data_IF_191163756256
#
_entry.id   IF_191163756256
#
_cell.length_a   1.000
_cell.length_b   1.000
_cell.length_c   1.000
_cell.angle_alpha   90.00
_cell.angle_beta   90.00
_cell.angle_gamma   90.00
#
_symmetry.space_group_name_H-M   'P 1'
#
loop_
_entity.id
_entity.type
_entity.pdbx_description
1 polymer ?
#
# COMPACT_ATOMS: atom_id res chain seq x y z
N UNK A 1 13.65 -24.49 24.62
CA UNK A 1 12.58 -24.42 23.15
C UNK A 1 13.26 -23.52 22.04
N UNK A 2 14.18 -24.19 20.92
CA UNK A 2 15.27 -24.19 20.53
C UNK A 2 14.82 -23.26 19.19
N UNK A 3 15.30 -22.24 18.84
CA UNK A 3 15.43 -21.49 17.50
C UNK A 3 16.35 -21.70 16.92
N UNK A 4 15.97 -22.46 15.49
CA UNK A 4 16.71 -22.96 14.61
C UNK A 4 16.52 -21.69 13.81
N UNK A 5 17.44 -20.87 13.24
CA UNK A 5 17.64 -20.02 12.07
C UNK A 5 18.07 -20.71 10.68
N UNK A 6 16.96 -21.12 10.04
CA UNK A 6 17.42 -21.42 8.32
C UNK A 6 16.83 -20.05 7.91
N UNK A 7 18.21 -19.31 6.94
CA UNK A 7 18.21 -18.70 6.30
C UNK A 7 17.08 -19.02 5.12
N UNK A 8 16.05 -19.06 4.58
CA UNK A 8 15.88 -18.34 3.40
C UNK A 8 16.95 -18.15 2.22
N UNK A 9 17.07 -18.78 1.16
CA UNK A 9 17.98 -18.27 0.37
C UNK A 9 16.66 -18.04 -1.23
N UNK A 10 16.68 -16.96 -1.20
CA UNK A 10 15.54 -16.36 -2.28
C UNK A 10 16.70 -16.01 -3.48
N UNK A 11 16.93 -17.01 -4.42
CA UNK A 11 17.09 -16.14 -5.88
C UNK A 11 16.65 -15.30 -6.46
N UNK A 12 17.53 -14.17 -5.91
CA UNK A 12 17.44 -12.62 -6.30
C UNK A 12 17.51 -12.29 -8.03
N UNK A 13 16.76 -12.04 -8.70
CA UNK A 13 16.38 -11.37 -9.63
C UNK A 13 16.58 -9.86 -9.36
N UNK A 14 17.84 -9.03 -10.22
CA UNK A 14 18.28 -7.34 -9.50
C UNK A 14 17.14 -6.77 -9.26
N UNK A 15 16.66 -6.07 -8.70
CA UNK A 15 16.16 -4.67 -8.68
C UNK A 15 17.26 -3.67 -8.17
N UNK A 16 17.24 -2.60 -8.14
CA UNK A 16 18.23 -1.53 -7.65
C UNK A 16 17.87 -0.65 -6.34
N UNK A 17 18.34 -0.50 -5.19
CA UNK A 17 17.84 -0.02 -4.28
C UNK A 17 17.92 1.37 -4.34
N UNK A 18 16.87 2.16 -3.93
CA UNK A 18 17.08 3.28 -3.00
C UNK A 18 16.20 3.33 -1.78
N UNK A 19 16.79 3.53 -0.75
CA UNK A 19 16.87 3.15 0.64
C UNK A 19 16.27 4.29 1.33
N UNK A 20 15.14 4.58 2.40
CA UNK A 20 14.91 4.91 2.93
C UNK A 20 13.65 5.20 3.71
N UNK A 21 13.12 4.33 5.33
CA UNK A 21 12.47 4.30 6.13
C UNK A 21 12.45 4.85 7.08
N UNK A 22 12.38 5.75 7.81
CA UNK A 22 12.61 6.26 9.07
C UNK A 22 11.55 5.87 9.93
N UNK A 23 11.42 5.59 11.31
CA UNK A 23 10.10 5.31 12.16
C UNK A 23 10.52 6.88 12.97
N UNK A 24 9.12 6.67 13.34
CA UNK A 24 8.13 7.91 14.07
C UNK A 24 6.99 7.52 14.74
N UNK A 25 7.38 6.98 16.27
CA UNK A 25 6.06 6.48 17.21
C UNK A 25 6.01 7.82 17.36
N UNK A 26 4.40 8.22 17.80
CA UNK A 26 4.03 8.94 18.00
C UNK A 26 3.27 8.52 19.57
N UNK A 27 3.88 9.41 20.45
CA UNK A 27 3.32 10.04 21.77
C UNK A 27 1.99 10.48 22.13
N UNK A 28 1.41 10.29 22.92
CA UNK A 28 0.32 11.38 23.03
C UNK A 28 0.05 12.06 24.39
N UNK A 29 -0.24 13.48 24.65
CA UNK A 29 -0.58 13.68 25.81
C UNK A 29 -1.46 14.94 25.57
N UNK A 30 -2.09 14.91 26.42
CA UNK A 30 -3.14 16.60 26.93
C UNK A 30 -3.23 17.74 26.00
N UNK A 31 -4.85 17.58 25.94
CA UNK A 31 -5.78 19.26 25.79
C UNK A 31 -5.90 19.97 27.39
N UNK A 32 -6.43 20.92 27.39
CA UNK A 32 -7.13 21.27 28.17
C UNK A 32 -8.49 21.85 27.33
N UNK A 33 -9.28 21.75 28.51
CA UNK A 33 -11.11 22.02 27.99
C UNK A 33 -10.89 23.84 28.07
N UNK A 34 -12.53 23.76 26.91
CA UNK A 34 -12.69 25.64 27.19
C UNK A 34 -13.69 26.39 28.66
N UNK A 35 -13.37 27.29 29.29
CA UNK A 35 -14.45 27.87 30.17
C UNK A 35 -14.93 28.48 29.34
N UNK A 36 -16.50 28.61 30.25
CA UNK A 36 -17.72 29.14 29.75
C UNK A 36 -17.19 30.29 30.75
N UNK A 37 -18.11 31.19 30.56
CA UNK A 37 -18.32 32.30 31.42
C UNK A 37 -20.04 32.99 30.79
N UNK A 38 -20.80 32.83 31.97
CA UNK A 38 -22.12 33.29 31.98
C UNK A 38 -22.10 34.87 31.94
N UNK A 39 -22.57 35.79 31.48
CA UNK A 39 -23.04 36.98 32.02
C UNK A 39 -24.82 37.45 31.93
N UNK A 40 -25.04 37.55 33.23
CA UNK A 40 -26.73 37.96 32.82
C UNK A 40 -26.91 39.20 32.62
N UNK A 41 -28.83 39.17 32.47
CA UNK A 41 -29.48 40.13 31.81
C UNK A 41 -29.95 41.15 33.01
N UNK A 42 -29.88 42.33 32.62
CA UNK A 42 -30.56 43.34 33.52
C UNK A 42 -31.53 44.27 32.65
N UNK A 43 -32.41 44.78 32.97
CA UNK A 43 -33.46 45.71 32.65
C UNK A 43 -33.74 47.07 33.34
N UNK A 44 -34.00 48.52 32.76
CA UNK A 44 -34.93 49.35 32.89
C UNK A 44 -33.88 50.34 32.75
N UNK A 45 -34.43 51.79 32.30
CA UNK A 45 -35.65 52.23 31.54
C UNK A 45 -35.79 53.93 31.05
N UNK A 46 -35.78 54.73 30.52
CA UNK A 46 -36.32 55.51 29.66
C UNK A 46 -35.15 57.15 29.96
N UNK A 47 -35.08 58.28 29.33
CA UNK A 47 -35.73 58.51 28.09
C UNK A 47 -35.11 59.38 27.12
N UNK A 48 -35.57 59.76 25.82
CA UNK A 48 -35.76 60.75 24.67
C UNK A 48 -34.02 61.09 24.94
N UNK A 49 -33.73 61.44 22.95
CA UNK A 49 -33.49 62.30 22.48
C UNK A 49 -33.31 61.74 20.89
N UNK A 50 -33.79 62.54 20.35
CA UNK A 50 -33.90 63.14 18.66
C UNK A 50 -32.48 63.02 17.76
N UNK A 51 -31.82 61.97 17.46
CA UNK A 51 -30.51 62.38 16.45
C UNK A 51 -30.74 61.17 15.14
N UNK A 52 -31.60 61.43 14.23
CA UNK A 52 -30.96 60.43 12.96
C UNK A 52 -29.48 60.31 12.11
N UNK A 53 -28.67 59.88 13.45
CA UNK A 53 -27.53 59.23 13.36
C UNK A 53 -27.68 58.07 12.36
N UNK A 54 -27.77 58.08 11.27
CA UNK A 54 -27.22 56.90 10.27
C UNK A 54 -25.98 56.21 10.75
N UNK A 55 -26.04 55.24 11.60
CA UNK A 55 -25.38 54.37 11.97
C UNK A 55 -24.41 53.36 10.62
N UNK A 56 -23.56 53.76 10.26
CA UNK A 56 -22.54 53.01 9.01
C UNK A 56 -22.17 52.36 10.20
N UNK A 57 -22.87 51.27 10.39
CA UNK A 57 -22.29 49.75 10.41
C UNK A 57 -21.00 49.28 9.34
N UNK A 58 -19.32 49.83 9.85
CA UNK A 58 -18.74 49.16 9.44
C UNK A 58 -18.71 48.15 9.12
N UNK A 59 -19.12 47.27 8.20
CA UNK A 59 -18.53 45.87 7.76
C UNK A 59 -17.25 45.72 7.28
N UNK A 60 -16.32 44.66 8.53
CA UNK A 60 -15.26 44.62 8.60
C UNK A 60 -15.46 43.74 7.24
N UNK A 61 -13.83 44.12 6.65
CA UNK A 61 -13.36 43.37 5.56
C UNK A 61 -13.17 41.82 5.95
N UNK A 62 -13.52 40.65 5.39
CA UNK A 62 -12.97 39.54 5.45
C UNK A 62 -13.43 38.47 4.52
N UNK A 63 -11.88 37.92 4.62
CA UNK A 63 -11.69 36.74 3.71
C UNK A 63 -11.69 35.09 4.19
N UNK A 64 -12.39 34.09 3.44
CA UNK A 64 -12.68 32.92 4.24
C UNK A 64 -11.92 31.99 2.73
N UNK A 65 -11.81 30.74 3.31
CA UNK A 65 -11.79 29.65 2.76
C UNK A 65 -12.81 28.65 2.74
N UNK A 66 -13.22 27.82 1.68
CA UNK A 66 -14.31 27.02 1.58
C UNK A 66 -13.79 25.71 2.36
N UNK A 67 -14.82 24.66 2.71
CA UNK A 67 -14.65 23.47 3.15
C UNK A 67 -14.90 22.45 2.11
N UNK A 68 -14.78 21.41 1.81
CA UNK A 68 -14.72 20.00 1.06
C UNK A 68 -14.57 19.34 1.49
N UNK A 69 -14.72 17.72 0.96
CA UNK A 69 -14.55 16.52 1.20
C UNK A 69 -14.33 15.91 -0.06
N UNK A 70 -12.81 15.30 0.16
CA UNK A 70 -12.01 14.50 -0.62
C UNK A 70 -11.29 13.17 -0.24
N UNK A 71 -11.74 12.34 -1.30
CA UNK A 71 -10.68 10.85 -0.79
C UNK A 71 -9.87 10.77 -0.62
N UNK A 72 -8.96 10.06 0.08
CA UNK A 72 -7.29 9.57 0.07
C UNK A 72 -6.90 9.39 -1.20
N UNK A 73 -5.78 9.84 -1.98
CA UNK A 73 -5.41 9.95 -3.49
C UNK A 73 -6.07 10.39 -4.52
N UNK A 74 -7.27 11.38 -4.11
CA UNK A 74 -8.03 12.08 -5.40
C UNK A 74 -7.73 13.35 -5.23
N UNK A 75 -7.93 14.33 -6.42
CA UNK A 75 -7.85 15.56 -6.23
C UNK A 75 -9.14 16.58 -5.87
N UNK A 76 -8.97 17.95 -5.59
CA UNK A 76 -9.85 18.72 -4.67
C UNK A 76 -9.80 20.19 -5.21
N UNK A 77 -10.64 21.17 -4.93
CA UNK A 77 -10.74 22.36 -4.90
C UNK A 77 -10.77 22.83 -3.81
N UNK A 78 -10.40 24.07 -3.05
CA UNK A 78 -10.86 24.63 -2.39
C UNK A 78 -11.21 26.64 -2.71
N UNK A 79 -11.93 27.14 -2.73
CA UNK A 79 -12.35 28.29 -2.92
C UNK A 79 -11.55 29.36 -1.67
N UNK A 80 -11.13 30.50 -2.13
CA UNK A 80 -10.61 31.87 -1.11
C UNK A 80 -11.54 32.74 -1.59
N UNK A 81 -12.49 32.89 -0.81
CA UNK A 81 -13.70 34.58 -1.05
C UNK A 81 -13.83 35.29 -0.13
N UNK A 82 -13.60 36.86 -0.55
CA UNK A 82 -13.57 37.82 -0.09
C UNK A 82 -15.18 38.89 -0.28
N UNK A 83 -15.09 39.10 1.02
CA UNK A 83 -16.61 39.79 1.19
C UNK A 83 -16.27 41.33 1.89
N UNK A 84 -16.97 42.37 1.39
CA UNK A 84 -16.83 43.53 1.91
C UNK A 84 -15.17 44.48 2.14
N UNK A 85 -14.84 43.98 0.36
CA UNK A 85 -13.66 44.35 -0.12
C UNK A 85 -13.64 46.28 -0.20
N UNK A 86 -13.04 47.35 0.82
CA UNK A 86 -13.33 48.32 0.59
C UNK A 86 -12.39 48.92 -0.60
N UNK A 87 -11.70 48.10 -1.43
CA UNK A 87 -10.76 48.51 -2.50
C UNK A 87 -9.47 48.06 -2.16
N UNK A 88 -8.83 47.42 -3.41
CA UNK A 88 -7.57 46.86 -3.04
C UNK A 88 -6.45 47.52 -4.31
N UNK A 89 -5.57 47.81 -4.34
CA UNK A 89 -4.45 47.89 -5.30
C UNK A 89 -3.07 46.55 -5.62
N UNK A 90 -3.41 45.98 -4.50
CA UNK A 90 -2.07 44.61 -4.08
C UNK A 90 -2.87 43.84 -2.46
N UNK A 91 -2.93 42.32 -2.43
CA UNK A 91 -3.07 42.03 -1.24
C UNK A 91 -2.10 40.63 -1.63
N UNK A 92 -1.14 39.99 -0.47
CA UNK A 92 -0.97 38.65 -0.49
C UNK A 92 -1.28 37.92 0.65
N UNK A 93 -1.59 36.93 0.60
CA UNK A 93 -2.07 36.16 1.66
C UNK A 93 -1.49 34.61 1.86
N UNK A 94 -1.48 34.35 3.03
CA UNK A 94 -0.80 32.84 2.98
C UNK A 94 -1.52 31.95 3.72
N UNK A 95 -1.35 30.62 3.22
CA UNK A 95 -2.13 29.21 3.59
C UNK A 95 -1.79 28.29 4.41
N UNK A 96 -1.84 28.41 5.58
CA UNK A 96 -1.36 27.04 6.38
C UNK A 96 -2.04 26.12 6.18
N UNK A 97 -1.00 24.99 5.61
CA UNK A 97 -2.14 23.41 5.87
C UNK A 97 -1.27 22.35 6.29
N UNK A 98 -1.75 21.12 6.44
CA UNK A 98 -0.78 19.74 6.49
C UNK A 98 -0.26 19.27 5.51
N UNK A 99 1.18 19.65 4.81
CA UNK A 99 1.96 19.66 3.66
C UNK A 99 2.09 17.81 3.38
N UNK A 100 2.04 17.34 4.80
CA UNK A 100 2.00 15.97 4.89
C UNK A 100 0.59 15.09 4.41
N UNK A 101 -0.79 15.47 3.94
CA UNK A 101 -1.69 15.15 3.68
C UNK A 101 -2.33 16.03 2.32
N UNK A 102 -1.39 17.18 2.32
CA UNK A 102 -2.50 17.95 0.90
C UNK A 102 -1.15 18.41 0.35
N UNK A 103 -1.18 17.97 -1.06
CA UNK A 103 -0.25 19.04 -2.25
C UNK A 103 -0.91 19.54 -3.01
N UNK A 104 -0.46 21.17 -2.93
CA UNK A 104 -1.44 22.19 -3.50
C UNK A 104 -0.79 21.70 -5.42
N UNK A 105 -1.53 22.14 -5.83
CA UNK A 105 -1.38 21.61 -7.15
C UNK A 105 -1.95 23.00 -8.51
N UNK A 106 -2.14 24.04 -8.20
CA UNK A 106 -2.47 25.11 -8.77
C UNK A 106 -3.62 25.82 -8.21
N UNK A 107 -3.22 26.91 -8.83
CA UNK A 107 -4.41 28.50 -8.14
C UNK A 107 -5.04 28.70 -9.69
N UNK A 108 -6.47 29.27 -9.73
CA UNK A 108 -6.94 29.59 -10.70
C UNK A 108 -7.53 30.72 -10.62
N UNK A 109 -7.47 31.97 -10.69
CA UNK A 109 -7.45 33.81 -10.71
C UNK A 109 -9.20 33.54 -10.82
N UNK A 110 -9.65 34.11 -9.64
CA UNK A 110 -11.14 34.77 -9.26
C UNK A 110 -11.69 36.28 -10.26
N UNK A 111 -12.41 36.81 -9.30
CA UNK A 111 -12.42 37.86 -9.11
C UNK A 111 -11.41 39.02 -9.86
N UNK A 112 -10.20 39.00 -8.86
CA UNK A 112 -8.90 39.70 -9.35
C UNK A 112 -7.77 38.85 -10.17
N UNK A 113 -8.23 39.22 -11.70
CA UNK A 113 -7.73 38.91 -12.91
C UNK A 113 -6.10 38.74 -12.74
N UNK A 114 -5.44 37.41 -12.76
CA UNK A 114 -4.19 37.47 -13.08
C UNK A 114 -3.38 37.26 -11.39
N UNK A 115 -4.15 36.86 -10.69
CA UNK A 115 -3.51 36.51 -9.64
C UNK A 115 -2.86 35.20 -9.69
N UNK A 116 -1.90 35.21 -8.94
CA UNK A 116 -0.91 34.35 -9.12
C UNK A 116 -0.76 33.52 -7.72
N UNK A 117 0.65 32.73 -7.22
CA UNK A 117 0.84 32.17 -6.86
C UNK A 117 2.76 31.89 -6.50
N UNK A 118 3.18 31.66 -4.85
CA UNK A 118 4.63 31.70 -5.20
C UNK A 118 4.39 29.92 -5.20
N UNK A 119 5.81 29.34 -4.86
CA UNK A 119 5.92 28.34 -5.19
C UNK A 119 4.78 27.23 -4.31
N UNK A 120 3.96 26.65 -5.11
CA UNK A 120 3.24 25.32 -5.00
C UNK A 120 3.42 24.57 -3.99
N UNK A 121 4.38 24.04 -3.72
CA UNK A 121 4.36 23.45 -2.19
C UNK A 121 5.72 24.29 -1.30
N UNK A 122 5.15 25.34 -1.50
CA UNK A 122 5.29 25.98 0.08
C UNK A 122 4.69 25.53 1.31
N UNK A 123 5.24 25.85 2.79
CA UNK A 123 4.33 25.62 3.35
C UNK A 123 4.85 26.67 4.46
N UNK A 124 3.79 27.62 4.79
CA UNK A 124 2.47 27.92 4.36
C UNK A 124 2.66 28.64 2.67
N UNK A 125 1.75 27.81 1.91
CA UNK A 125 1.22 28.37 0.40
C UNK A 125 0.72 29.76 0.30
N UNK A 126 1.93 30.93 -0.33
CA UNK A 126 2.08 32.16 -0.53
C UNK A 126 0.62 32.38 -1.99
N UNK A 127 -0.04 33.22 -1.61
CA UNK A 127 -0.75 33.81 -2.92
C UNK A 127 -0.84 35.24 -3.27
N UNK A 128 -1.28 35.87 -4.77
CA UNK A 128 -1.08 37.00 -4.31
C UNK A 128 -1.86 37.67 -5.90
N UNK A 129 -1.89 38.87 -5.51
CA UNK A 129 -1.89 40.05 -6.90
C UNK A 129 -1.92 41.54 -6.47
N UNK A 130 -1.46 42.17 -7.56
CA UNK A 130 -1.00 43.50 -7.57
C UNK A 130 -1.14 43.88 -8.78
N UNK A 131 -2.13 45.09 -8.82
CA UNK A 131 -2.48 45.91 -10.14
C UNK A 131 -2.05 47.03 -9.85
N UNK A 132 -1.23 47.87 -9.75
CA UNK A 132 -0.94 49.66 -9.22
C UNK A 132 -1.44 50.25 -10.44
N UNK A 133 -1.95 49.94 -11.66
CA UNK A 133 -2.83 50.72 -13.05
C UNK A 133 -3.90 50.87 -12.95
N UNK A 134 -4.97 50.62 -11.89
CA UNK A 134 -6.20 50.64 -12.46
C UNK A 134 -6.46 51.18 -11.38
N UNK A 135 -6.45 51.60 -10.49
CA UNK A 135 -6.87 51.97 -8.97
C UNK A 135 -7.09 50.97 -8.00
N UNK A 136 -8.57 51.14 -7.29
CA UNK A 136 -8.91 49.92 -6.52
C UNK A 136 -9.45 49.52 -6.89
N UNK A 137 -9.54 47.96 -6.86
CA UNK A 137 -10.10 46.58 -6.90
C UNK A 137 -11.46 46.61 -6.08
N UNK A 138 -12.74 46.76 -6.64
CA UNK A 138 -13.30 46.62 -5.08
C UNK A 138 -14.22 45.16 -5.18
N UNK A 139 -13.85 44.25 -6.19
CA UNK A 139 -14.57 43.09 -6.20
C UNK A 139 -14.69 42.46 -5.03
N UNK A 140 -16.13 41.86 -5.03
CA UNK A 140 -16.43 40.63 -3.48
C UNK A 140 -16.52 39.08 -4.64
N UNK A 141 -16.52 38.23 -3.33
CA UNK A 141 -16.50 37.01 -4.38
C UNK A 141 -15.42 35.92 -4.09
N UNK A 142 -15.54 34.95 -4.90
CA UNK A 142 -14.21 34.12 -5.22
C UNK A 142 -12.95 35.24 -5.60
N UNK A 143 -12.07 34.88 -5.09
CA UNK A 143 -10.92 35.70 -5.62
C UNK A 143 -9.83 34.87 -6.26
N UNK A 144 -9.71 33.44 -5.75
CA UNK A 144 -8.83 32.65 -5.89
C UNK A 144 -9.63 31.08 -5.89
N UNK A 145 -9.30 30.13 -7.03
CA UNK A 145 -9.64 28.62 -6.57
C UNK A 145 -8.04 28.03 -6.73
N UNK A 146 -8.04 27.41 -5.26
CA UNK A 146 -7.04 26.51 -4.98
C UNK A 146 -6.87 25.20 -5.28
N UNK A 147 -6.50 24.82 -6.42
CA UNK A 147 -6.67 23.05 -6.55
C UNK A 147 -5.46 22.23 -5.59
N UNK A 148 -5.93 21.08 -5.48
CA UNK A 148 -5.00 20.39 -4.54
C UNK A 148 -5.42 18.53 -4.79
N UNK A 149 -4.37 18.11 -4.36
CA UNK A 149 -4.31 16.49 -4.29
C UNK A 149 -4.16 16.22 -2.78
N UNK A 150 -5.25 15.14 -2.38
CA UNK A 150 -4.83 14.33 -0.82
C UNK A 150 -3.91 13.32 -1.19
N UNK A 151 -2.59 13.30 -0.48
CA UNK A 151 -2.03 11.93 -0.32
C UNK A 151 -2.84 10.82 -0.11
N UNK A 152 -2.20 9.41 -1.30
CA UNK A 152 -2.67 8.26 -0.68
C UNK A 152 -2.95 7.64 0.73
N UNK A 153 -2.02 8.52 1.30
CA UNK A 153 -1.29 8.05 2.96
C UNK A 153 -1.77 8.29 3.98
N UNK A 154 -2.41 9.92 3.67
CA UNK A 154 -3.57 10.69 4.25
C UNK A 154 -5.06 9.93 5.01
N UNK A 155 -4.38 9.88 6.44
CA UNK A 155 -5.60 9.34 7.35
C UNK A 155 -6.83 9.96 6.94
N UNK A 156 -7.90 9.31 7.48
CA UNK A 156 -9.27 9.80 7.01
C UNK A 156 -9.30 11.42 8.32
N UNK A 157 -9.87 12.11 8.08
CA UNK A 157 -10.16 13.40 9.38
C UNK A 157 -10.43 14.61 8.27
N UNK A 158 -10.37 15.33 9.51
CA UNK A 158 -10.41 17.07 9.25
C UNK A 158 -9.06 17.45 9.47
N UNK A 159 -8.60 18.33 8.14
CA UNK A 159 -7.41 19.25 7.78
C UNK A 159 -7.90 20.79 7.88
N UNK A 160 -7.66 21.45 8.92
CA UNK A 160 -7.55 22.65 8.66
C UNK A 160 -6.72 23.40 7.61
N UNK A 161 -7.52 24.66 7.12
CA UNK A 161 -7.23 25.87 6.06
C UNK A 161 -7.00 27.11 6.70
N UNK A 162 -5.70 27.34 7.23
CA UNK A 162 -5.77 28.56 8.00
C UNK A 162 -5.48 29.94 7.08
N UNK A 163 -6.02 30.98 6.61
CA UNK A 163 -5.90 31.66 6.03
C UNK A 163 -5.13 32.77 7.21
N UNK A 164 -4.08 34.10 6.59
CA UNK A 164 -3.52 35.15 6.91
C UNK A 164 -3.05 35.65 5.96
N UNK A 165 -2.94 37.61 6.15
CA UNK A 165 -2.63 38.07 4.96
C UNK A 165 -0.87 38.80 5.94
N UNK A 166 -0.35 38.64 4.44
CA UNK A 166 1.19 39.85 4.58
C UNK A 166 0.63 40.95 4.90
N UNK A 167 0.75 41.41 6.18
CA UNK A 167 0.14 43.22 6.58
C UNK A 167 1.03 44.07 5.49
N UNK A 168 2.14 44.39 5.00
CA UNK A 168 2.92 44.76 4.54
C UNK A 168 2.44 44.67 2.73
N UNK A 169 1.72 43.87 2.13
CA UNK A 169 1.19 43.38 0.91
C UNK A 169 0.04 43.65 0.59
N UNK A 170 -0.85 44.17 1.64
CA UNK A 170 -2.25 44.37 1.55
C UNK A 170 -2.62 45.89 1.58
N UNK A 171 -2.45 46.46 0.35
CA UNK A 171 -3.33 47.94 0.44
C UNK A 171 -3.97 48.56 -0.71
N UNK A 172 -4.15 50.08 -0.43
CA UNK A 172 -5.34 50.41 -1.20
C UNK A 172 -4.06 51.66 -2.71
N UNK A 173 -4.88 52.41 -3.28
CA UNK A 173 -4.26 53.35 -4.17
C UNK A 173 -3.40 54.04 -3.30
N UNK A 174 -4.24 54.63 -2.08
CA UNK A 174 -3.12 55.37 -1.10
C UNK A 174 -2.32 55.09 -0.22
N UNK A 175 -1.78 53.14 -0.86
CA UNK A 175 -1.23 53.02 0.36
C UNK A 175 -1.04 53.07 1.49
N UNK A 176 -2.68 53.32 1.87
CA UNK A 176 -3.31 52.73 3.20
C UNK A 176 -3.30 51.06 3.41
N UNK A 177 -2.95 50.33 4.30
CA UNK A 177 -3.04 48.84 4.65
C UNK A 177 -4.18 49.08 5.42
N UNK A 178 -4.98 47.58 4.81
CA UNK A 178 -6.44 47.17 5.09
C UNK A 178 -6.12 46.32 5.53
N UNK A 179 -7.05 45.72 6.65
CA UNK A 179 -7.08 44.30 7.59
C UNK A 179 -7.90 43.71 7.22
N UNK A 180 -7.66 42.42 7.36
CA UNK A 180 -9.00 41.33 6.83
C UNK A 180 -9.54 41.13 8.28
N UNK A 181 -10.47 40.15 8.41
CA UNK A 181 -11.36 38.72 9.43
C UNK A 181 -10.86 37.97 8.58
N UNK A 182 -9.96 36.77 8.97
CA UNK A 182 -9.67 35.83 7.98
C UNK A 182 -10.40 34.51 8.30
N UNK A 183 -11.22 33.96 7.74
CA UNK A 183 -12.09 32.47 8.16
C UNK A 183 -10.83 31.56 7.81
N UNK A 184 -11.23 30.01 8.31
CA UNK A 184 -10.93 29.04 8.50
C UNK A 184 -11.43 27.97 7.61
N UNK A 185 -11.22 27.49 6.47
CA UNK A 185 -11.25 26.35 5.96
C UNK A 185 -11.00 25.02 6.51
N UNK A 186 -11.44 23.66 5.89
CA UNK A 186 -10.86 22.35 5.31
C UNK A 186 -10.99 21.60 5.03
N UNK A 187 -10.29 20.58 5.01
CA UNK A 187 -10.34 19.81 3.49
C UNK A 187 -10.59 18.18 4.72
N UNK A 188 -11.79 17.79 4.55
CA UNK A 188 -12.19 16.85 5.49
C UNK A 188 -11.33 15.28 4.07
N UNK A 189 -11.10 14.55 4.65
CA UNK A 189 -10.35 13.24 3.98
C UNK A 189 -11.09 12.12 4.51
N UNK A 190 -11.47 11.85 3.24
CA UNK A 190 -12.60 10.53 3.56
C UNK A 190 -11.70 9.04 3.24
N UNK A 191 -11.86 7.96 3.89
CA UNK A 191 -11.35 6.55 3.24
C UNK A 191 -11.57 6.62 1.88
N UNK A 192 -10.35 5.83 0.97
CA UNK A 192 -10.77 5.33 -0.87
C UNK A 192 -10.68 3.71 -0.38
N UNK A 193 -11.87 3.23 -0.40
CA UNK A 193 -11.93 1.78 -0.44
C UNK A 193 -11.06 1.28 -1.69
N UNK A 194 -10.45 2.01 -2.81
CA UNK A 194 -9.70 1.48 -4.15
C UNK A 194 -8.02 1.40 -3.28
N UNK A 195 -7.99 1.62 -1.89
CA UNK A 195 -6.56 1.67 -1.67
C UNK A 195 -6.20 0.40 -0.28
N UNK A 196 -7.31 -0.71 -0.53
CA UNK A 196 -7.30 -1.38 0.06
C UNK A 196 -6.59 -2.94 -0.98
N UNK A 197 -5.44 -3.40 0.48
CA UNK A 197 -4.86 -3.85 -0.64
C UNK A 197 -5.94 -5.66 -0.60
N UNK A 198 -5.07 -6.15 -1.69
CA UNK A 198 -6.12 -7.35 -2.28
C UNK A 198 -6.12 -8.56 -1.60
N UNK A 199 -7.63 -9.03 -1.71
CA UNK A 199 -7.28 -10.83 -0.95
C UNK A 199 -6.75 -11.48 -1.59
N UNK A 200 -5.94 -12.23 -0.91
CA UNK A 200 -5.09 -13.55 -1.43
C UNK A 200 -5.60 -14.64 -1.05
N UNK A 201 -5.39 -15.09 -2.10
CA UNK A 201 -5.53 -16.80 -1.75
C UNK A 201 -4.59 -17.90 -1.96
N UNK A 202 -4.65 -18.94 -2.03
CA UNK A 202 -3.11 -19.58 -2.59
C UNK A 202 -3.34 -21.57 -2.59
N UNK A 203 -2.96 -21.67 -3.59
CA UNK A 203 -2.72 -23.79 -4.12
C UNK A 203 -1.08 -24.20 -3.23
N UNK A 204 -1.07 -25.00 -2.54
CA UNK A 204 -0.25 -25.41 -2.13
C UNK A 204 0.33 -26.30 -3.55
N UNK A 205 2.02 -26.04 -3.31
CA UNK A 205 2.86 -27.16 -4.36
C UNK A 205 3.73 -27.50 -3.45
N UNK A 206 4.78 -28.55 -4.51
CA UNK A 206 5.81 -29.22 -4.00
C UNK A 206 7.07 -28.11 -3.69
N UNK A 207 7.63 -27.70 -2.25
CA UNK A 207 8.38 -27.00 -2.05
C UNK A 207 8.18 -25.72 -3.02
N UNK A 208 6.49 -25.31 -2.98
CA UNK A 208 6.00 -23.53 -3.48
C UNK A 208 5.02 -23.75 -2.97
N UNK A 209 4.46 -22.18 -3.06
CA UNK A 209 2.89 -22.25 -2.83
C UNK A 209 2.55 -21.37 -4.50
N UNK A 210 1.26 -21.46 -5.01
CA UNK A 210 0.71 -20.39 -5.84
C UNK A 210 -0.01 -19.76 -5.43
N UNK A 211 0.28 -18.20 -5.45
CA UNK A 211 -0.79 -17.31 -4.95
C UNK A 211 -1.76 -16.69 -5.95
N UNK A 212 -2.65 -16.16 -5.61
CA UNK A 212 -4.35 -15.37 -6.69
C UNK A 212 -4.49 -14.25 -5.66
N UNK A 213 -4.80 -13.62 -6.48
CA UNK A 213 -5.34 -12.47 -5.33
C UNK A 213 -6.37 -12.23 -6.65
N UNK A 214 -7.22 -11.10 -5.63
CA UNK A 214 -8.02 -9.85 -6.35
C UNK A 214 -7.97 -9.23 -7.01
N UNK A 215 -8.27 -8.44 -7.83
CA UNK A 215 -8.09 -7.45 -8.64
C UNK A 215 -8.31 -6.23 -7.53
N UNK A 216 -7.25 -5.02 -7.96
CA UNK A 216 -7.71 -3.36 -7.10
C UNK A 216 -8.15 -2.67 -8.21
N UNK A 217 -9.09 -2.06 -8.26
CA UNK A 217 -9.12 -0.72 -8.94
C UNK A 217 -8.42 0.55 -8.96
N UNK A 218 -7.85 0.78 -10.73
CA UNK A 218 -6.76 1.54 -10.43
C UNK A 218 -5.50 0.93 -10.36
N UNK A 219 -5.10 -0.40 -9.53
CA UNK A 219 -3.79 -0.94 -9.35
C UNK A 219 -3.16 -0.87 -10.98
N UNK A 220 -2.05 -0.42 -10.62
CA UNK A 220 -0.78 -0.26 -11.72
C UNK A 220 -0.09 -1.35 -11.99
N UNK A 221 0.32 -1.92 -10.39
CA UNK A 221 1.56 -3.55 -10.53
C UNK A 221 0.57 -3.93 -9.12
N UNK A 222 1.30 -4.87 -8.78
CA UNK A 222 1.01 -5.58 -7.51
C UNK A 222 3.07 -5.71 -7.23
N UNK A 223 2.68 -6.12 -5.28
CA UNK A 223 3.97 -6.42 -4.83
C UNK A 223 3.68 -7.44 -3.93
N UNK A 224 4.21 -8.84 -4.18
CA UNK A 224 4.35 -9.97 -3.20
C UNK A 224 5.49 -9.89 -2.21
N UNK A 225 5.05 -9.43 -0.76
CA UNK A 225 5.80 -9.35 0.43
C UNK A 225 5.61 -10.90 0.97
N UNK A 226 6.38 -11.07 1.90
CA UNK A 226 6.42 -11.77 2.94
C UNK A 226 7.39 -11.34 4.22
N UNK A 227 7.08 -11.87 5.38
CA UNK A 227 7.32 -11.30 6.62
C UNK A 227 8.41 -12.39 7.56
N UNK A 228 10.01 -12.10 6.88
CA UNK A 228 11.13 -12.63 7.49
C UNK A 228 11.53 -12.12 8.30
N UNK A 229 12.18 -12.54 9.65
CA UNK A 229 12.82 -11.93 10.57
C UNK A 229 12.01 -10.40 11.24
N UNK A 230 10.88 -10.75 11.25
CA UNK A 230 10.53 -9.23 12.04
C UNK A 230 9.72 -8.34 11.28
N UNK A 231 9.95 -8.42 9.55
CA UNK A 231 9.74 -7.36 8.32
C UNK A 231 9.67 -7.77 7.27
N UNK A 232 8.71 -7.08 6.68
CA UNK A 232 8.28 -7.52 5.45
C UNK A 232 9.19 -7.15 4.71
N UNK A 233 9.50 -8.18 3.57
CA UNK A 233 10.15 -7.98 2.06
C UNK A 233 9.64 -8.32 1.19
N UNK A 234 9.71 -7.66 0.12
CA UNK A 234 9.35 -7.76 -1.28
C UNK A 234 10.03 -9.25 -2.09
N UNK A 235 9.46 -9.43 -2.40
CA UNK A 235 9.63 -10.67 -2.89
C UNK A 235 9.69 -10.90 -4.86
N UNK A 236 8.53 -9.98 -5.23
CA UNK A 236 8.19 -9.99 -6.40
C UNK A 236 7.09 -8.16 -6.44
N UNK A 237 7.37 -8.12 -8.38
CA UNK A 237 6.47 -7.22 -8.57
C UNK A 237 5.95 -7.55 -9.54
N UNK A 238 4.98 -7.02 -10.05
CA UNK A 238 4.21 -7.49 -11.39
C UNK A 238 2.64 -6.53 -11.47
N UNK A 239 2.39 -6.89 -12.81
CA UNK A 239 1.18 -6.26 -13.32
C UNK A 239 -0.04 -7.70 -13.71
N UNK A 240 0.57 -9.09 -13.40
CA UNK A 240 -0.93 -10.21 -12.50
C UNK A 240 -1.14 -10.50 -11.42
N UNK A 241 -2.05 -11.37 -11.65
CA UNK A 241 -2.50 -11.11 -10.24
C UNK A 241 -2.65 -13.16 -9.71
N UNK A 242 -1.36 -13.11 -10.37
CA UNK A 242 -0.83 -14.39 -9.55
C UNK A 242 0.47 -14.44 -9.81
N UNK A 243 1.27 -15.28 -8.42
CA UNK A 243 2.69 -15.56 -8.23
C UNK A 243 3.29 -16.69 -7.59
N UNK A 244 4.03 -17.56 -7.96
CA UNK A 244 4.29 -18.75 -7.66
C UNK A 244 5.24 -18.73 -6.81
N UNK A 245 5.44 -18.56 -5.42
CA UNK A 245 6.41 -18.82 -4.00
C UNK A 245 7.23 -19.83 -4.38
N UNK A 246 8.69 -19.99 -4.89
CA UNK A 246 9.32 -21.15 -4.43
C UNK A 246 10.19 -21.09 -3.42
N UNK A 247 11.22 -22.75 -3.43
CA UNK A 247 12.28 -23.16 -2.57
C UNK A 247 11.75 -22.84 -1.05
N UNK A 248 10.13 -23.09 -0.81
CA UNK A 248 10.11 -23.20 0.37
C UNK A 248 10.10 -25.13 0.81
N UNK A 249 10.27 -24.85 2.28
CA UNK A 249 10.35 -26.01 3.27
C UNK A 249 8.98 -26.61 3.48
N UNK A 250 8.85 -27.62 2.88
CA UNK A 250 7.77 -28.67 2.68
C UNK A 250 7.05 -28.67 4.01
N UNK A 251 6.12 -28.10 4.53
CA UNK A 251 5.02 -27.95 6.12
C UNK A 251 5.42 -26.73 6.62
N UNK A 252 6.53 -26.22 6.87
CA UNK A 252 6.50 -25.17 6.94
C UNK A 252 5.38 -23.83 6.60
N UNK A 253 5.30 -22.81 7.35
CA UNK A 253 4.38 -21.96 7.57
C UNK A 253 5.41 -20.45 7.69
N UNK A 254 4.27 -19.72 6.22
CA UNK A 254 5.17 -18.34 5.91
C UNK A 254 4.05 -17.62 5.70
N UNK A 255 4.30 -16.47 6.48
CA UNK A 255 3.01 -15.24 6.40
C UNK A 255 3.80 -14.47 5.08
N UNK A 256 2.82 -14.45 4.09
CA UNK A 256 2.70 -13.98 3.11
C UNK A 256 1.24 -12.39 2.87
N UNK A 257 2.10 -11.49 2.39
CA UNK A 257 0.65 -10.05 1.67
C UNK A 257 0.81 -10.37 0.14
N UNK A 258 -0.25 -9.51 -0.04
CA UNK A 258 0.17 -8.48 -1.54
C UNK A 258 -0.16 -7.29 -1.45
N UNK A 259 0.69 -6.34 -2.15
CA UNK A 259 0.06 -4.86 -2.13
C UNK A 259 -0.11 -4.65 -3.12
N UNK A 260 -1.06 -3.63 -3.31
CA UNK A 260 -1.46 -3.10 -4.57
C UNK A 260 -1.09 -1.66 -4.58
N UNK A 261 0.15 -0.96 -5.83
CA UNK A 261 0.35 -0.14 -6.55
C UNK A 261 -0.88 0.92 -6.48
N UNK A 262 -1.38 2.22 -6.21
CA UNK A 262 -2.70 2.88 -6.45
C UNK A 262 -2.41 4.24 -6.71
N UNK A 263 -2.81 5.12 -7.34
CA UNK A 263 -2.32 6.55 -7.39
C UNK A 263 -0.77 7.13 -7.15
N UNK A 264 0.29 6.24 -7.82
CA UNK A 264 1.97 6.66 -7.58
C UNK A 264 2.17 6.10 -6.18
N UNK A 265 1.70 4.70 -5.41
CA UNK A 265 2.28 4.56 -3.81
C UNK A 265 1.43 2.81 -3.34
N UNK A 266 2.39 2.06 -2.72
CA UNK A 266 1.91 1.05 -2.25
C UNK A 266 1.37 1.51 -0.84
N UNK A 267 0.63 0.64 -0.95
CA UNK A 267 -0.51 0.84 0.58
C UNK A 267 0.03 -0.04 1.09
N UNK A 268 1.32 0.03 1.86
CA UNK A 268 2.04 -0.14 3.41
C UNK A 268 1.40 0.00 4.47
N UNK A 269 0.42 0.64 4.81
CA UNK A 269 -0.37 0.78 6.10
C UNK A 269 -1.13 -0.34 6.33
N UNK A 270 -1.20 -0.93 5.46
CA UNK A 270 -2.50 -2.31 5.74
C UNK A 270 -2.13 -3.50 5.12
N UNK A 271 -1.88 -4.52 6.47
CA UNK A 271 -1.40 -5.90 6.13
C UNK A 271 -2.71 -6.74 6.92
N UNK A 272 -3.77 -5.71 6.99
CA UNK A 272 -4.93 -6.99 7.70
C UNK A 272 -5.15 -7.96 6.86
N UNK A 273 -4.62 -7.81 5.79
CA UNK A 273 -5.19 -9.39 4.06
C UNK A 273 -4.06 -10.11 4.03
N UNK A 274 -2.92 -10.21 5.08
CA UNK A 274 -1.65 -11.08 4.96
C UNK A 274 -2.53 -12.64 5.39
N UNK A 275 -2.23 -13.49 4.71
CA UNK A 275 -1.93 -14.84 5.06
C UNK A 275 -0.91 -15.91 5.32
N UNK A 276 -1.61 -17.01 6.02
CA UNK A 276 -0.67 -17.94 6.02
C UNK A 276 -0.88 -19.01 5.07
N UNK A 277 0.68 -19.60 4.34
CA UNK A 277 0.57 -20.12 3.30
C UNK A 277 1.67 -21.44 3.81
N UNK A 278 1.19 -22.91 3.29
CA UNK A 278 2.04 -23.57 3.59
C UNK A 278 2.25 -24.55 2.65
N UNK A 279 3.28 -25.45 1.98
CA UNK A 279 4.13 -25.92 0.99
C UNK A 279 2.99 -27.56 1.55
N UNK A 280 2.68 -28.01 0.04
CA UNK A 280 2.83 -29.42 0.14
C UNK A 280 3.65 -30.08 1.21
N UNK A 281 3.39 -31.02 2.18
CA UNK A 281 4.11 -31.84 3.24
C UNK A 281 4.70 -32.63 2.18
N UNK A 282 6.00 -32.74 2.57
CA UNK A 282 7.28 -33.50 2.11
C UNK A 282 6.60 -34.72 1.88
N UNK A 283 6.68 -35.51 0.39
CA UNK A 283 6.29 -36.94 0.47
C UNK A 283 7.22 -38.06 1.39
N UNK A 284 6.08 -38.91 2.13
CA UNK A 284 6.22 -39.73 3.30
C UNK A 284 7.23 -40.42 2.61
N UNK A 285 6.76 -40.94 0.68
CA UNK A 285 7.63 -42.50 0.36
C UNK A 285 7.53 -41.44 -1.22
N UNK A 286 8.77 -41.86 -2.18
CA UNK A 286 9.14 -41.83 -3.59
C UNK A 286 7.56 -41.58 -4.99
N UNK A 287 7.39 -40.65 -4.89
CA UNK A 287 6.36 -40.69 -6.13
C UNK A 287 6.91 -41.11 -7.32
N UNK A 288 6.65 -42.03 -8.01
CA UNK A 288 7.62 -43.35 -8.77
C UNK A 288 6.36 -42.79 -10.11
N UNK A 289 7.24 -42.31 -11.29
CA UNK A 289 7.15 -42.12 -12.44
C UNK A 289 7.93 -42.56 -13.74
N UNK A 290 7.52 -43.48 -14.81
CA UNK A 290 7.68 -44.33 -15.39
C UNK A 290 7.85 -44.19 -16.68
N UNK A 291 9.28 -44.03 -17.83
CA UNK A 291 8.66 -43.59 -19.05
C UNK A 291 9.19 -45.14 -19.89
N UNK A 292 8.90 -45.75 -20.76
CA UNK A 292 9.55 -47.16 -21.84
C UNK A 292 9.84 -46.57 -22.90
N UNK A 293 10.86 -46.84 -23.42
CA UNK A 293 11.42 -46.76 -24.78
C UNK A 293 12.15 -47.69 -25.37
N UNK A 294 11.77 -48.96 -26.31
CA UNK A 294 11.98 -50.03 -26.80
C UNK A 294 12.44 -50.90 -25.76
N UNK A 295 13.72 -51.29 -25.67
CA UNK A 295 14.04 -52.42 -24.85
C UNK A 295 14.56 -51.48 -23.67
N UNK A 296 14.41 -50.45 -23.08
CA UNK A 296 14.98 -49.45 -22.29
C UNK A 296 13.73 -48.90 -21.20
N UNK A 297 14.35 -48.72 -20.08
CA UNK A 297 12.92 -47.68 -19.11
C UNK A 297 13.80 -46.99 -18.49
N UNK A 298 13.01 -45.51 -17.99
CA UNK A 298 13.46 -44.72 -17.17
C UNK A 298 12.40 -44.37 -16.06
N UNK A 299 12.79 -44.55 -15.00
CA UNK A 299 11.94 -44.45 -13.33
C UNK A 299 12.75 -43.05 -12.89
N UNK A 300 11.34 -42.18 -12.63
CA UNK A 300 11.87 -40.92 -11.83
C UNK A 300 11.12 -41.17 -10.42
N UNK A 301 11.67 -40.25 -9.64
CA UNK A 301 10.63 -40.06 -8.57
C UNK A 301 10.94 -39.07 -7.85
N UNK A 302 10.01 -38.61 -6.78
CA UNK A 302 10.23 -37.17 -6.08
C UNK A 302 11.09 -37.50 -4.71
N UNK A 303 12.36 -36.73 -4.18
CA UNK A 303 12.68 -36.99 -3.38
C UNK A 303 11.88 -36.78 -2.16
N UNK A 304 12.66 -37.53 -1.27
CA UNK A 304 11.94 -37.74 0.13
C UNK A 304 12.99 -37.03 1.48
N UNK A 305 12.34 -36.12 2.37
CA UNK A 305 13.00 -35.69 3.19
C UNK A 305 13.99 -36.64 4.15
N UNK A 306 14.78 -36.40 4.51
CA UNK A 306 15.73 -37.11 5.39
C UNK A 306 16.27 -38.73 4.99
N UNK A 307 15.96 -38.77 3.47
CA UNK A 307 16.28 -39.91 2.85
C UNK A 307 17.73 -40.01 3.22
N UNK A 308 18.47 -41.40 3.14
CA UNK A 308 20.44 -41.12 3.12
C UNK A 308 20.49 -42.45 2.14
N UNK A 309 19.45 -42.67 0.49
CA UNK A 309 19.55 -43.33 -0.38
C UNK A 309 17.97 -43.71 -0.96
N UNK A 310 18.03 -44.15 -2.03
CA UNK A 310 16.99 -44.49 -2.69
C UNK A 310 17.54 -46.06 -3.28
N UNK A 311 16.42 -47.27 -2.75
CA UNK A 311 16.84 -48.36 -3.82
C UNK A 311 15.41 -48.61 -4.71
N UNK A 312 15.84 -48.88 -5.94
CA UNK A 312 14.64 -49.49 -7.31
C UNK A 312 14.65 -50.90 -7.27
N UNK A 313 13.49 -51.69 -6.78
CA UNK A 313 13.07 -52.42 -6.88
C UNK A 313 12.29 -53.20 -7.37
N UNK A 314 12.42 -54.48 -7.71
CA UNK A 314 11.17 -55.29 -8.89
C UNK A 314 10.73 -56.44 -8.27
N UNK A 315 9.71 -56.39 -9.02
CA UNK A 315 8.65 -58.19 -8.08
C UNK A 315 8.86 -59.03 -8.99
N UNK A 316 9.12 -60.19 -8.46
CA UNK A 316 9.28 -61.52 -8.97
C UNK A 316 8.99 -62.64 -8.24
N UNK A 317 7.85 -63.42 -8.75
CA UNK A 317 7.49 -64.88 -8.01
C UNK A 317 6.45 -63.94 -6.50
N UNK A 318 5.92 -63.00 -6.42
CA UNK A 318 5.41 -62.35 -5.68
C UNK A 318 6.25 -61.27 -4.33
N UNK A 319 7.52 -61.86 -4.53
CA UNK A 319 8.43 -61.08 -4.19
C UNK A 319 9.28 -59.64 -4.40
N UNK A 320 9.41 -59.25 -3.61
CA UNK A 320 10.52 -57.70 -4.19
C UNK A 320 12.09 -58.32 -4.41
N UNK A 321 12.61 -57.67 -5.28
CA UNK A 321 14.34 -57.85 -5.11
C UNK A 321 14.82 -56.26 -5.43
N UNK A 322 15.71 -55.73 -5.03
CA UNK A 322 16.76 -54.87 -5.02
C UNK A 322 17.24 -54.79 -6.80
N UNK A 323 17.17 -53.91 -7.32
CA UNK A 323 17.29 -53.82 -8.47
C UNK A 323 18.73 -52.91 -8.65
N UNK A 324 19.47 -51.82 -8.11
CA UNK A 324 19.89 -50.83 -7.67
C UNK A 324 19.59 -49.85 -6.40
N UNK A 325 20.78 -49.92 -5.78
CA UNK A 325 20.51 -48.57 -4.83
C UNK A 325 21.22 -47.18 -5.05
N UNK A 326 21.11 -46.27 -4.70
CA UNK A 326 21.17 -44.73 -5.47
C UNK A 326 21.86 -43.76 -4.34
N UNK A 327 22.46 -42.69 -4.59
CA UNK A 327 22.71 -41.94 -3.02
C UNK A 327 21.34 -41.03 -3.24
N UNK A 328 20.99 -40.45 -1.89
CA UNK A 328 20.00 -39.28 -1.86
C UNK A 328 19.93 -38.47 -2.47
N UNK A 329 21.07 -37.95 -3.39
CA UNK A 329 21.02 -36.70 -4.78
C UNK A 329 19.98 -37.46 -6.06
N UNK A 330 20.34 -38.81 -6.06
CA UNK A 330 19.64 -39.52 -7.07
C UNK A 330 17.79 -39.80 -6.83
N UNK A 331 17.69 -39.17 -8.34
CA UNK A 331 16.48 -39.29 -8.37
C UNK A 331 15.76 -39.82 -9.76
N UNK A 332 16.56 -40.46 -9.95
CA UNK A 332 15.81 -41.23 -11.68
C UNK A 332 16.87 -42.48 -11.69
N UNK A 333 16.59 -43.61 -12.67
CA UNK A 333 17.19 -44.61 -12.74
C UNK A 333 16.94 -44.96 -14.31
N UNK A 334 17.72 -45.52 -15.04
CA UNK A 334 17.41 -46.06 -16.30
C UNK A 334 17.97 -47.47 -16.44
N UNK A 335 17.39 -48.50 -17.10
CA UNK A 335 17.79 -49.89 -17.87
C UNK A 335 17.43 -50.17 -19.06
N UNK A 336 18.48 -50.31 -19.54
CA UNK A 336 18.23 -50.83 -21.33
C UNK A 336 18.66 -52.36 -21.25
N UNK A 337 17.75 -53.19 -22.43
CA UNK A 337 17.88 -54.32 -22.73
C UNK A 337 17.28 -54.84 -21.41
N UNK A 338 16.48 -54.33 -21.33
CA UNK A 338 15.24 -55.03 -20.40
C UNK A 338 14.47 -56.23 -21.14
N UNK A 339 13.72 -57.70 -21.16
CA UNK A 339 13.59 -58.26 -21.61
C UNK A 339 11.96 -58.04 -22.37
N UNK A 340 11.55 -58.73 -23.71
CA UNK A 340 9.59 -58.12 -23.11
C UNK A 340 8.99 -58.85 -22.14
N UNK A 341 7.94 -57.85 -21.66
CA UNK A 341 7.20 -58.44 -20.55
C UNK A 341 6.85 -57.17 -19.97
N UNK A 342 5.88 -57.62 -19.19
CA UNK A 342 5.40 -56.45 -17.81
C UNK A 342 5.64 -57.08 -16.66
N UNK A 343 6.50 -55.82 -15.75
CA UNK A 343 6.81 -55.92 -14.43
C UNK A 343 6.52 -55.05 -13.66
N UNK A 344 6.29 -55.39 -12.35
CA UNK A 344 6.33 -54.36 -11.30
C UNK A 344 7.49 -54.03 -10.63
N UNK A 345 7.70 -52.66 -11.04
CA UNK A 345 9.02 -52.00 -9.85
C UNK A 345 8.50 -50.75 -8.94
N UNK A 346 9.22 -50.70 -7.89
CA UNK A 346 9.63 -49.78 -7.07
C UNK A 346 10.65 -48.87 -6.91
N UNK A 347 10.39 -47.96 -6.04
CA UNK A 347 11.47 -47.14 -5.07
C UNK A 347 11.17 -47.22 -4.16
N UNK A 348 11.85 -47.23 -3.02
CA UNK A 348 12.03 -47.17 -1.51
C UNK A 348 13.37 -46.27 -1.20
N UNK A 349 12.57 -45.30 -0.23
CA UNK A 349 13.41 -44.71 0.49
C UNK A 349 14.70 -44.95 1.77
N UNK A 350 15.74 -45.18 1.78
CA UNK A 350 16.27 -45.43 3.64
C UNK A 350 16.46 -44.06 4.20
N UNK A 351 15.72 -44.66 5.57
CA UNK A 351 15.59 -43.83 6.18
C UNK A 351 15.98 -44.54 8.03
N UNK A 352 17.02 -43.92 8.55
CA UNK A 352 17.40 -44.19 9.61
C UNK A 352 18.24 -45.38 9.96
N UNK A 353 19.32 -45.67 8.57
CA UNK A 353 19.55 -47.24 8.21
C UNK A 353 18.58 -47.83 7.91
N UNK A 354 17.65 -48.14 7.39
CA UNK A 354 16.97 -48.92 6.90
C UNK A 354 16.24 -48.83 6.06
N UNK A 355 15.47 -49.84 4.71
CA UNK A 355 15.11 -49.69 3.77
C UNK A 355 13.57 -49.76 4.27
N UNK A 356 12.66 -48.44 4.23
CA UNK A 356 11.40 -47.94 3.86
C UNK A 356 10.60 -48.40 3.35
N UNK A 357 10.02 -50.02 3.04
CA UNK A 357 9.15 -50.72 2.71
C UNK A 357 7.40 -50.48 3.10
N UNK A 358 7.30 -49.55 3.82
CA UNK A 358 5.68 -49.30 4.61
C UNK A 358 4.51 -49.36 3.36
N UNK A 359 5.51 -48.17 2.35
CA UNK A 359 4.69 -47.67 1.40
C UNK A 359 4.86 -47.85 -0.23
N UNK A 360 5.20 -49.53 -0.07
CA UNK A 360 6.39 -49.73 -1.38
C UNK A 360 5.20 -49.73 -2.80
N UNK A 361 3.63 -50.21 -2.17
CA UNK A 361 2.52 -50.34 -2.94
C UNK A 361 2.25 -48.56 -3.56
N UNK A 362 2.63 -47.70 -2.82
CA UNK A 362 2.19 -46.33 -3.08
C UNK A 362 3.69 -45.86 -4.28
N UNK A 363 4.65 -46.19 -3.83
CA UNK A 363 5.97 -46.24 -4.26
C UNK A 363 6.07 -46.89 -6.04
N UNK A 364 5.10 -47.91 -5.96
CA UNK A 364 5.27 -48.90 -7.30
C UNK A 364 4.64 -48.53 -8.64
N UNK A 365 5.09 -48.09 -9.85
CA UNK A 365 4.42 -48.50 -10.93
C UNK A 365 4.35 -50.15 -11.78
N UNK A 366 3.96 -49.93 -12.51
CA UNK A 366 4.27 -51.08 -14.17
C UNK A 366 4.51 -51.21 -15.13
N UNK A 367 5.90 -51.23 -15.73
CA UNK A 367 6.13 -50.75 -16.93
C UNK A 367 6.14 -52.21 -17.91
N UNK A 368 5.38 -51.83 -19.28
CA UNK A 368 5.72 -52.90 -19.97
C UNK A 368 6.81 -52.78 -21.27
N UNK A 369 7.74 -53.85 -21.07
CA UNK A 369 8.48 -53.75 -22.81
C UNK A 369 8.01 -54.07 -23.66
N UNK A 370 7.94 -53.68 -24.61
CA UNK A 370 7.12 -54.33 -26.33
C UNK A 370 7.90 -53.95 -27.31
#
# INVERSE_FOLDING_TARGET
>A
MNQFRKTLAFCAASVVILSSMAVLQANAANSPAPMAETAAFDTQGGWHDDTSGSSSTTVTPSVRVSTTTVKAGETGSITVSMDSNPGLVSWKFLLDYDSNAIEITGITPGAFKNASCGSLNSDPFAFYWNDNSKGNNTSNGTIATISFKVKPEAAPGSYNLTLSGSAADIYNASRTRVKFNYGTGRVNVTDNPALKNPTVSYTPGDGSVKLSWTSVPTAQKYAVVAYLNGNWKTLAEGNTNTYTVRGLTAGDQYKVAVLAYVYGGWNTRDFSKAIYVTPNAAPAYPKVSSQVQGNTFKLSWTAVSGAQGYAVGYQKGGKWKILKSVSASTTSYSQSGVPLGTYKVAVIAKKNGNWDTSAIAKSATTITIR
#
